data_IF_147971155175
#
_entry.id   IF_147971155175
#
_cell.length_a   1.000
_cell.length_b   1.000
_cell.length_c   1.000
_cell.angle_alpha   90.00
_cell.angle_beta   90.00
_cell.angle_gamma   90.00
#
_symmetry.space_group_name_H-M   'P 1'
#
loop_
_entity.id
_entity.type
_entity.pdbx_description
1 polymer ?
#
# COMPACT_ATOMS: atom_id res chain seq x y z
N UNK A 1 25.10 -30.13 16.77
CA UNK A 1 26.70 -30.23 16.67
C UNK A 1 26.90 -29.06 15.11
N UNK A 2 27.01 -27.86 15.50
CA UNK A 2 28.68 -27.52 16.67
C UNK A 2 28.08 -25.49 16.18
N UNK A 3 27.48 -25.37 17.47
CA UNK A 3 27.86 -23.41 17.92
C UNK A 3 29.37 -23.06 17.79
N UNK A 4 29.35 -21.67 17.30
CA UNK A 4 30.33 -21.14 17.83
C UNK A 4 30.40 -19.85 18.16
N UNK A 5 30.31 -19.88 19.67
CA UNK A 5 30.23 -17.94 19.96
C UNK A 5 31.11 -17.85 20.12
N UNK A 6 31.68 -16.12 19.80
CA UNK A 6 32.77 -15.51 20.32
C UNK A 6 32.21 -14.16 21.22
N UNK A 7 32.05 -14.58 22.35
CA UNK A 7 31.90 -13.07 23.80
C UNK A 7 33.57 -13.31 24.38
N UNK A 8 34.09 -12.21 23.90
CA UNK A 8 35.77 -12.06 24.51
C UNK A 8 35.30 -10.60 25.52
N UNK A 9 35.16 -10.68 27.06
CA UNK A 9 35.62 -9.54 27.86
C UNK A 9 37.03 -9.00 27.96
N UNK A 10 36.67 -8.14 28.14
CA UNK A 10 37.88 -6.81 28.72
C UNK A 10 37.45 -6.56 30.07
N UNK A 11 37.28 -6.99 31.28
CA UNK A 11 37.39 -6.28 32.62
C UNK A 11 38.36 -5.25 32.15
N UNK A 12 38.90 -4.26 32.72
CA UNK A 12 38.40 -3.52 34.44
C UNK A 12 39.28 -2.01 34.02
N UNK A 13 38.85 -1.13 34.94
CA UNK A 13 39.57 0.16 35.18
C UNK A 13 38.55 1.26 35.76
N UNK A 14 38.71 1.09 37.14
CA UNK A 14 38.31 2.27 38.12
C UNK A 14 39.00 3.15 38.40
N UNK A 15 38.49 4.29 39.16
CA UNK A 15 38.33 5.78 39.30
C UNK A 15 38.37 7.12 38.31
N UNK A 16 37.61 7.49 38.65
CA UNK A 16 37.22 8.91 39.78
C UNK A 16 36.08 9.52 39.34
N UNK A 17 35.64 10.05 41.04
CA UNK A 17 34.49 10.31 41.01
C UNK A 17 34.62 12.03 40.92
N UNK A 18 33.81 12.55 40.03
CA UNK A 18 33.13 14.05 40.36
C UNK A 18 31.34 14.16 39.73
N UNK A 19 30.57 15.01 40.38
CA UNK A 19 29.36 15.46 40.31
C UNK A 19 29.34 16.98 39.98
N UNK A 20 28.68 17.64 40.00
CA UNK A 20 28.10 18.30 38.52
C UNK A 20 28.29 19.23 38.11
N UNK A 21 27.89 20.20 36.98
CA UNK A 21 27.14 21.15 37.45
C UNK A 21 25.30 21.31 36.66
N UNK A 22 24.29 21.61 36.95
CA UNK A 22 23.00 21.87 36.92
C UNK A 22 22.48 22.62 35.67
N UNK A 23 21.15 22.61 35.34
CA UNK A 23 20.44 22.72 34.07
C UNK A 23 20.44 22.85 33.08
N UNK A 24 19.96 21.67 32.65
CA UNK A 24 19.55 21.84 31.30
C UNK A 24 18.02 20.95 31.04
N UNK A 25 16.79 21.21 30.67
CA UNK A 25 15.54 20.66 30.82
C UNK A 25 15.32 19.67 30.17
N UNK A 26 15.07 18.45 30.80
CA UNK A 26 14.75 17.39 30.13
C UNK A 26 13.51 17.90 29.13
N UNK A 27 13.43 17.80 27.72
CA UNK A 27 12.66 17.71 26.94
C UNK A 27 12.74 16.15 26.95
N UNK A 28 10.99 15.73 27.06
CA UNK A 28 10.14 14.69 27.18
C UNK A 28 10.68 14.04 25.62
N UNK A 29 10.96 13.23 25.25
CA UNK A 29 11.80 12.04 24.09
C UNK A 29 10.47 11.81 23.64
N UNK A 30 9.80 12.21 22.07
CA UNK A 30 8.43 12.11 21.94
C UNK A 30 8.82 10.29 21.01
N UNK A 31 7.86 9.86 20.80
CA UNK A 31 8.15 8.32 21.02
C UNK A 31 7.99 7.76 19.47
N UNK A 32 9.10 6.85 19.42
CA UNK A 32 9.20 6.28 18.13
C UNK A 32 8.65 6.19 16.70
N UNK A 33 9.21 6.62 15.61
CA UNK A 33 9.08 6.67 14.03
C UNK A 33 7.55 5.96 14.39
N UNK A 34 6.40 6.40 13.18
CA UNK A 34 5.03 6.26 13.72
C UNK A 34 4.89 6.12 11.54
N UNK A 35 4.84 4.89 11.38
CA UNK A 35 4.99 4.19 9.64
C UNK A 35 3.49 4.11 9.26
N UNK A 36 3.05 4.41 8.46
CA UNK A 36 1.60 3.91 8.08
C UNK A 36 2.11 4.06 6.45
N UNK A 37 2.11 2.30 5.89
CA UNK A 37 2.06 2.02 4.31
C UNK A 37 0.65 2.34 3.88
N UNK A 38 -0.03 3.19 2.95
CA UNK A 38 -1.60 3.28 2.20
C UNK A 38 -1.00 2.98 0.68
N UNK A 39 -1.69 1.47 0.85
CA UNK A 39 -1.74 1.59 -1.05
C UNK A 39 -3.39 2.40 -1.52
N UNK A 40 -3.13 2.55 -2.69
CA UNK A 40 -3.67 3.73 -3.55
C UNK A 40 -4.98 3.42 -4.03
N UNK A 41 -6.08 3.03 -2.84
CA UNK A 41 -7.41 3.29 -3.23
C UNK A 41 -8.52 4.18 -3.06
N UNK A 42 -9.11 4.45 -4.02
CA UNK A 42 -9.84 5.49 -4.53
C UNK A 42 -11.32 5.63 -3.39
N UNK A 43 -12.02 6.72 -3.64
CA UNK A 43 -13.33 6.84 -3.03
C UNK A 43 -14.58 6.33 -3.45
N UNK A 44 -14.56 5.32 -3.35
CA UNK A 44 -15.87 4.84 -4.04
C UNK A 44 -17.41 4.66 -2.52
N UNK A 45 -18.22 6.04 -2.30
CA UNK A 45 -18.92 5.97 -1.73
C UNK A 45 -20.46 5.35 -1.48
N UNK A 46 -20.30 4.29 -1.01
CA UNK A 46 -21.59 2.65 -1.38
C UNK A 46 -22.30 3.73 -0.17
N UNK A 47 -23.74 3.36 -0.86
CA UNK A 47 -25.02 4.06 -0.38
C UNK A 47 -25.93 2.62 -0.13
N UNK A 48 -26.07 2.04 1.27
CA UNK A 48 -27.26 1.42 1.33
C UNK A 48 -28.55 1.80 0.95
N UNK A 49 -29.52 1.10 0.45
CA UNK A 49 -31.48 1.24 0.50
C UNK A 49 -31.83 0.08 1.10
N UNK A 50 -32.57 1.53 2.09
CA UNK A 50 -33.07 0.67 3.01
C UNK A 50 -34.14 1.68 3.32
N UNK A 51 -35.45 1.57 3.41
CA UNK A 51 -36.93 2.15 2.95
C UNK A 51 -37.18 2.53 4.63
N UNK A 52 -38.00 3.30 4.77
CA UNK A 52 -39.20 3.82 4.91
C UNK A 52 -39.28 4.00 6.62
N UNK A 53 -39.35 4.99 7.59
CA UNK A 53 -40.66 5.29 8.19
C UNK A 53 -40.37 6.57 8.71
N UNK A 54 -42.00 7.72 8.87
CA UNK A 54 -42.17 9.01 8.72
C UNK A 54 -41.73 9.39 10.39
N UNK A 55 -41.63 10.57 10.69
CA UNK A 55 -41.85 11.39 11.69
C UNK A 55 -41.38 12.98 11.72
N UNK A 56 -42.35 13.80 11.68
CA UNK A 56 -41.60 15.27 11.93
C UNK A 56 -41.46 16.19 12.74
N UNK A 57 -40.05 16.42 13.67
CA UNK A 57 -40.39 17.59 15.00
C UNK A 57 -38.99 18.31 14.44
N UNK A 58 -39.22 19.44 14.43
CA UNK A 58 -38.40 20.85 14.90
C UNK A 58 -37.26 21.35 14.85
N UNK A 59 -37.39 22.46 13.63
CA UNK A 59 -35.97 23.20 13.24
C UNK A 59 -35.11 23.32 14.42
N UNK A 60 -33.84 22.92 14.07
CA UNK A 60 -32.34 22.87 15.02
C UNK A 60 -31.73 23.70 13.61
N UNK A 61 -31.51 24.92 14.00
CA UNK A 61 -30.76 25.30 13.04
C UNK A 61 -29.23 24.56 13.04
N UNK A 62 -29.14 23.91 11.70
CA UNK A 62 -27.87 22.93 11.32
C UNK A 62 -27.00 24.17 10.56
N UNK A 63 -25.93 24.65 11.66
CA UNK A 63 -24.76 25.24 11.11
C UNK A 63 -24.21 25.00 9.85
N UNK A 64 -24.37 24.68 8.54
CA UNK A 64 -23.55 24.25 7.61
C UNK A 64 -22.15 24.31 8.05
N UNK A 65 -21.68 22.90 8.86
CA UNK A 65 -20.74 22.69 8.42
C UNK A 65 -19.93 22.63 6.89
N UNK A 66 -18.96 23.63 6.79
CA UNK A 66 -18.97 23.56 4.90
C UNK A 66 -17.46 22.22 5.17
N UNK A 67 -18.52 21.46 4.58
CA UNK A 67 -18.30 19.39 4.52
C UNK A 67 -17.09 20.18 3.09
N UNK A 68 -16.29 20.69 2.43
CA UNK A 68 -15.71 20.74 1.45
C UNK A 68 -14.26 20.58 1.72
N UNK A 69 -13.59 21.16 2.98
CA UNK A 69 -12.35 21.01 3.39
C UNK A 69 -11.49 19.63 3.70
N UNK A 70 -12.88 18.64 3.86
CA UNK A 70 -12.09 17.86 4.31
C UNK A 70 -11.42 16.12 3.75
N UNK A 71 -11.98 16.45 2.30
CA UNK A 71 -11.07 15.56 1.51
C UNK A 71 -9.47 15.58 1.32
N UNK A 72 -9.12 17.06 1.44
CA UNK A 72 -7.94 17.16 1.33
C UNK A 72 -6.78 17.16 2.22
N UNK A 73 -7.30 16.73 3.62
CA UNK A 73 -6.13 16.81 4.53
C UNK A 73 -5.75 15.50 4.91
N UNK A 74 -5.36 14.21 3.77
CA UNK A 74 -5.06 13.16 4.12
C UNK A 74 -3.77 12.84 3.19
N UNK A 75 -3.83 13.90 1.90
CA UNK A 75 -3.38 12.95 1.10
C UNK A 75 -1.41 13.76 1.19
N UNK A 76 -1.02 14.27 2.21
CA UNK A 76 0.22 14.76 2.08
C UNK A 76 0.69 14.76 3.97
N UNK A 77 0.31 13.85 4.56
CA UNK A 77 1.02 13.95 6.00
C UNK A 77 2.71 14.11 6.08
N UNK A 78 3.03 14.01 5.08
CA UNK A 78 4.61 13.92 5.03
C UNK A 78 5.08 15.61 5.16
N UNK A 79 4.44 16.24 3.89
CA UNK A 79 4.41 17.34 4.03
C UNK A 79 3.76 18.05 5.43
N UNK A 80 2.80 17.98 5.61
CA UNK A 80 2.47 18.16 7.46
C UNK A 80 3.42 17.69 8.40
N UNK A 81 4.69 17.12 8.29
CA UNK A 81 5.60 16.70 8.95
C UNK A 81 5.24 15.82 10.01
N UNK A 82 3.89 15.02 10.00
CA UNK A 82 3.41 13.83 10.57
C UNK A 82 4.09 12.65 10.25
N UNK A 83 4.62 12.57 8.43
CA UNK A 83 5.74 11.25 8.54
C UNK A 83 6.66 12.18 7.79
N UNK A 84 8.26 11.37 7.93
CA UNK A 84 9.37 11.59 7.70
C UNK A 84 9.55 10.89 6.09
N UNK A 85 8.71 9.97 5.66
CA UNK A 85 8.52 9.42 4.14
C UNK A 85 7.75 9.11 3.70
N UNK A 86 7.54 8.69 2.77
CA UNK A 86 6.01 8.21 2.23
C UNK A 86 6.71 7.26 0.60
N UNK A 87 5.94 6.74 0.73
CA UNK A 87 5.70 5.88 -1.04
C UNK A 87 4.15 5.98 -1.54
N UNK A 88 4.40 6.39 -2.72
CA UNK A 88 3.42 7.09 -3.82
C UNK A 88 3.80 6.42 -5.09
N UNK A 89 2.38 5.88 -5.89
CA UNK A 89 2.11 5.58 -7.21
C UNK A 89 2.61 6.85 -8.08
N UNK A 90 3.20 8.03 -8.26
CA UNK A 90 2.81 8.88 -8.79
C UNK A 90 3.72 10.24 -8.05
N UNK A 91 4.45 11.04 -8.91
CA UNK A 91 5.05 12.04 -8.42
C UNK A 91 4.34 12.93 -7.66
N UNK A 92 4.66 13.94 -6.52
CA UNK A 92 3.96 14.57 -5.86
C UNK A 92 4.04 15.94 -6.47
N UNK A 93 3.04 16.18 -6.82
CA UNK A 93 2.60 18.14 -6.81
C UNK A 93 2.65 19.00 -5.80
N UNK A 94 3.53 18.92 -4.83
CA UNK A 94 3.24 19.81 -3.73
C UNK A 94 4.70 20.48 -3.37
N UNK A 95 4.81 21.55 -4.02
CA UNK A 95 5.79 22.84 -3.27
C UNK A 95 6.78 22.46 -2.18
N UNK A 96 6.13 21.71 -1.43
CA UNK A 96 7.04 21.40 -0.09
C UNK A 96 7.91 19.96 0.17
N UNK A 97 6.88 18.93 -0.89
CA UNK A 97 7.82 17.92 -1.20
C UNK A 97 9.22 17.56 -1.86
N UNK A 98 9.86 16.75 -1.93
CA UNK A 98 10.35 16.46 -2.91
C UNK A 98 10.74 14.89 -2.97
N UNK A 99 10.87 14.17 -4.40
CA UNK A 99 10.82 12.61 -4.89
C UNK A 99 12.37 12.21 -5.64
N UNK A 100 12.14 11.10 -5.61
CA UNK A 100 12.73 10.66 -6.59
C UNK A 100 12.21 9.02 -6.88
N UNK A 101 12.64 8.85 -8.17
CA UNK A 101 12.20 7.46 -8.52
C UNK A 101 12.64 5.99 -7.73
N UNK A 102 12.10 5.23 -7.27
CA UNK A 102 12.29 4.50 -6.50
C UNK A 102 12.59 3.19 -7.41
N UNK A 103 11.31 3.07 -8.50
CA UNK A 103 11.76 1.73 -9.43
C UNK A 103 10.01 1.65 -9.90
N UNK A 104 9.78 0.30 -10.69
CA UNK A 104 8.20 0.52 -11.05
C UNK A 104 7.58 -0.96 -11.05
N UNK A 105 6.13 -1.01 -10.85
CA UNK A 105 5.69 -1.96 -10.63
C UNK A 105 4.79 -2.90 -11.71
N UNK A 106 5.01 -3.69 -12.48
CA UNK A 106 3.89 -4.41 -13.35
C UNK A 106 2.85 -5.20 -12.38
N UNK A 107 1.70 -4.29 -12.91
CA UNK A 107 0.31 -5.14 -12.97
C UNK A 107 -0.01 -6.44 -13.61
N UNK A 108 -0.37 -7.29 -12.45
CA UNK A 108 -0.31 -8.95 -13.30
C UNK A 108 -1.52 -9.37 -13.23
N UNK A 109 -2.20 -9.94 -13.96
CA UNK A 109 -3.24 -10.45 -13.77
C UNK A 109 -2.94 -12.34 -13.12
N UNK A 110 -3.55 -12.73 -11.93
CA UNK A 110 -3.06 -13.34 -11.56
C UNK A 110 -4.14 -14.76 -11.01
N UNK A 111 -3.43 -16.15 -11.99
CA UNK A 111 -4.12 -17.27 -11.40
C UNK A 111 -3.92 -18.38 -11.19
N UNK A 112 -4.78 -19.62 -10.86
CA UNK A 112 -4.52 -20.52 -10.44
C UNK A 112 -3.31 -21.39 -11.28
N UNK A 113 -1.99 -22.05 -10.95
CA UNK A 113 -0.98 -22.74 -11.77
C UNK A 113 -2.12 -23.54 -12.53
N UNK A 114 -3.16 -24.05 -12.45
CA UNK A 114 -3.60 -24.75 -13.56
C UNK A 114 -4.59 -24.22 -14.77
N UNK A 115 -4.80 -22.96 -14.71
CA UNK A 115 -5.21 -21.80 -15.84
C UNK A 115 -4.67 -21.83 -17.01
N UNK A 116 -5.52 -21.93 -17.85
CA UNK A 116 -5.05 -20.94 -19.20
C UNK A 116 -4.90 -19.36 -18.99
N UNK A 117 -3.33 -19.20 -19.57
CA UNK A 117 -2.82 -18.17 -19.73
C UNK A 117 -3.33 -16.64 -20.58
N UNK A 118 -4.03 -17.27 -21.16
CA UNK A 118 -4.58 -16.29 -22.26
C UNK A 118 -6.27 -16.22 -21.91
N UNK A 119 -6.54 -15.99 -20.85
CA UNK A 119 -8.22 -16.18 -20.71
C UNK A 119 -8.73 -15.12 -21.40
N UNK A 120 -9.99 -15.22 -21.79
CA UNK A 120 -11.02 -14.52 -22.47
C UNK A 120 -11.82 -13.71 -21.12
N UNK A 121 -12.65 -12.14 -21.24
CA UNK A 121 -13.44 -12.08 -20.56
C UNK A 121 -14.82 -13.33 -19.97
N UNK A 122 -14.95 -14.31 -20.82
CA UNK A 122 -16.17 -14.91 -20.29
C UNK A 122 -15.29 -16.15 -19.51
N UNK A 123 -14.26 -16.65 -19.24
CA UNK A 123 -13.06 -17.38 -18.72
C UNK A 123 -13.13 -16.70 -17.05
N UNK A 124 -12.97 -15.34 -17.57
CA UNK A 124 -12.34 -14.47 -16.03
C UNK A 124 -14.02 -14.61 -15.41
N UNK A 125 -15.47 -14.59 -16.05
CA UNK A 125 -16.33 -14.11 -15.25
C UNK A 125 -16.65 -15.76 -14.95
N UNK A 126 -16.22 -16.87 -15.04
CA UNK A 126 -16.60 -18.37 -15.19
C UNK A 126 -15.90 -18.26 -13.88
N UNK A 127 -14.61 -17.75 -13.55
CA UNK A 127 -13.77 -17.70 -12.32
C UNK A 127 -13.74 -17.54 -11.52
N UNK A 128 -14.54 -15.98 -11.52
CA UNK A 128 -14.92 -15.07 -10.47
C UNK A 128 -13.50 -14.76 -10.03
N UNK A 129 -13.55 -13.04 -9.83
CA UNK A 129 -12.83 -12.20 -9.05
C UNK A 129 -13.05 -12.21 -7.73
N UNK A 130 -11.61 -12.26 -6.98
CA UNK A 130 -11.30 -12.26 -5.81
C UNK A 130 -10.79 -10.51 -5.78
N UNK A 131 -11.79 -10.08 -5.07
CA UNK A 131 -11.61 -8.36 -4.66
C UNK A 131 -10.43 -7.91 -3.35
N UNK A 132 -10.18 -6.74 -3.75
CA UNK A 132 -9.08 -6.26 -2.55
C UNK A 132 -9.56 -4.82 -2.48
N UNK A 133 -8.94 -4.14 -1.81
CA UNK A 133 -9.12 -2.82 -1.94
C UNK A 133 -8.87 -1.86 -2.67
N UNK A 134 -7.94 -2.23 -3.21
CA UNK A 134 -7.17 -1.98 -4.54
C UNK A 134 -7.25 -2.45 -6.03
N UNK A 135 -8.31 -3.54 -5.59
CA UNK A 135 -8.59 -4.64 -6.85
C UNK A 135 -9.50 -4.39 -8.22
N UNK A 136 -10.41 -2.82 -7.90
CA UNK A 136 -11.56 -2.93 -8.81
C UNK A 136 -10.74 -1.78 -9.61
N UNK A 137 -10.24 -0.99 -8.82
CA UNK A 137 -8.92 0.12 -9.85
C UNK A 137 -8.10 -0.41 -10.73
N UNK A 138 -7.41 -1.72 -10.05
CA UNK A 138 -6.62 -2.59 -11.19
C UNK A 138 -7.40 -3.31 -12.26
N UNK A 139 -8.42 -3.54 -11.99
CA UNK A 139 -9.19 -4.18 -13.15
C UNK A 139 -9.71 -3.31 -13.81
N UNK A 140 -9.97 -1.97 -13.35
CA UNK A 140 -10.07 -0.93 -14.80
C UNK A 140 -9.00 -0.59 -15.61
N UNK A 141 -7.64 -0.74 -14.68
CA UNK A 141 -6.90 -0.15 -15.48
C UNK A 141 -5.75 -1.77 -16.79
N UNK A 142 -6.24 -2.70 -16.29
CA UNK A 142 -5.43 -4.15 -16.89
C UNK A 142 -6.82 -4.30 -17.76
N UNK A 143 -7.56 -4.54 -17.29
CA UNK A 143 -8.74 -5.42 -18.50
C UNK A 143 -9.28 -4.45 -19.00
N UNK A 144 -9.72 -2.71 -18.97
CA UNK A 144 -9.76 -1.86 -19.77
C UNK A 144 -8.96 -1.85 -20.62
N UNK A 145 -7.76 -2.24 -20.47
CA UNK A 145 -7.04 -2.09 -21.69
C UNK A 145 -6.78 -3.02 -22.37
N UNK A 146 -7.04 -4.60 -21.95
CA UNK A 146 -6.86 -5.49 -22.64
C UNK A 146 -8.14 -6.16 -23.27
N UNK A 147 -8.96 -5.98 -22.57
CA UNK A 147 -10.18 -6.77 -22.84
C UNK A 147 -10.94 -5.82 -23.45
N UNK A 148 -11.14 -4.66 -23.96
CA UNK A 148 -11.56 -3.67 -24.38
C UNK A 148 -13.38 -3.74 -24.83
N UNK A 149 -13.58 -4.80 -25.92
CA UNK A 149 -15.17 -5.35 -26.18
C UNK A 149 -15.74 -6.09 -25.38
N UNK A 150 -15.15 -6.63 -24.42
CA UNK A 150 -15.96 -7.30 -23.47
C UNK A 150 -16.08 -6.27 -21.82
N UNK A 151 -14.95 -6.00 -21.63
CA UNK A 151 -14.80 -5.11 -20.30
C UNK A 151 -15.22 -4.05 -20.45
N UNK A 152 -16.06 -3.46 -19.19
CA UNK A 152 -17.04 -2.39 -18.72
C UNK A 152 -16.63 -1.53 -17.88
N UNK A 153 -16.55 -2.50 -17.11
CA UNK A 153 -16.52 -1.83 -15.07
C UNK A 153 -15.83 -2.70 -14.35
N UNK A 154 -15.56 -2.35 -13.13
CA UNK A 154 -14.82 -3.38 -12.92
C UNK A 154 -16.41 -4.28 -11.25
N UNK A 155 -17.44 -3.17 -11.29
CA UNK A 155 -18.96 -3.73 -10.56
C UNK A 155 -19.64 -4.65 -11.22
N UNK A 156 -19.09 -4.99 -12.45
CA UNK A 156 -19.84 -5.79 -13.34
C UNK A 156 -18.73 -7.32 -13.66
N UNK A 157 -17.89 -7.06 -12.49
CA UNK A 157 -16.98 -8.63 -11.96
C UNK A 157 -17.72 -10.10 -11.28
N UNK A 158 -17.95 -10.72 -11.78
CA UNK A 158 -18.25 -11.83 -10.88
C UNK A 158 -17.54 -11.97 -9.97
N UNK A 159 -18.24 -11.17 -8.89
CA UNK A 159 -17.31 -11.07 -7.48
C UNK A 159 -17.37 -12.56 -6.48
N UNK A 160 -16.39 -13.31 -6.71
CA UNK A 160 -16.46 -14.53 -5.98
C UNK A 160 -15.41 -14.43 -4.37
N UNK A 161 -15.13 -13.44 -3.97
CA UNK A 161 -14.22 -13.16 -2.39
C UNK A 161 -13.65 -11.80 -2.47
N UNK A 162 -13.78 -11.65 -1.38
CA UNK A 162 -13.01 -10.21 -0.65
C UNK A 162 -12.08 -10.39 0.24
N UNK A 163 -10.92 -9.92 -0.25
CA UNK A 163 -9.83 -9.84 0.84
C UNK A 163 -8.66 -8.43 1.22
N UNK A 164 -8.78 -8.34 2.39
CA UNK A 164 -8.17 -6.99 2.79
C UNK A 164 -7.10 -7.02 3.62
N UNK A 165 -6.18 -8.43 3.29
CA UNK A 165 -5.01 -8.11 4.30
C UNK A 165 -3.83 -8.81 2.61
N UNK A 166 -3.11 -7.40 2.49
CA UNK A 166 -1.94 -7.31 1.54
C UNK A 166 -1.41 -8.68 1.17
N UNK A 167 -1.01 -9.54 2.21
CA UNK A 167 0.39 -10.49 2.62
C UNK A 167 -0.74 -11.95 1.85
N UNK A 168 -2.27 -11.43 1.88
CA UNK A 168 -2.74 -12.49 1.78
C UNK A 168 -3.89 -12.70 0.76
N UNK A 169 -3.64 -11.67 -0.15
CA UNK A 169 -4.70 -11.43 -1.58
C UNK A 169 -4.19 -13.10 -2.09
N UNK A 170 -3.28 -13.16 -2.38
CA UNK A 170 -3.19 -14.45 -3.36
C UNK A 170 -3.61 -15.71 -3.23
N UNK A 171 -3.87 -15.83 -1.68
CA UNK A 171 -3.64 -17.44 -1.08
C UNK A 171 -5.03 -17.81 -1.33
N UNK A 172 -6.11 -17.51 -1.78
CA UNK A 172 -7.44 -17.68 -2.14
C UNK A 172 -7.07 -18.08 -3.51
N UNK A 173 -6.40 -17.55 -4.86
CA UNK A 173 -5.83 -17.65 -6.18
C UNK A 173 -5.19 -19.09 -5.92
N UNK A 174 -4.37 -19.10 -5.30
CA UNK A 174 -3.17 -20.17 -5.23
C UNK A 174 -4.46 -21.56 -4.68
N UNK A 175 -5.36 -21.49 -4.33
CA UNK A 175 -6.21 -22.40 -3.89
C UNK A 175 -7.29 -22.69 -4.30
N UNK A 176 -6.88 -22.00 -5.86
CA UNK A 176 -7.98 -22.11 -7.34
C UNK A 176 -9.02 -21.58 -7.27
N UNK A 177 -9.26 -20.88 -5.84
CA UNK A 177 -10.58 -20.31 -5.91
C UNK A 177 -11.11 -18.89 -6.83
N UNK A 178 -10.52 -18.18 -7.84
CA UNK A 178 -10.43 -17.39 -8.94
C UNK A 178 -9.74 -16.95 -9.00
N UNK A 179 -9.67 -15.52 -9.63
CA UNK A 179 -8.50 -14.83 -9.89
C UNK A 179 -8.38 -13.51 -9.49
N UNK A 180 -7.29 -13.07 -9.42
CA UNK A 180 -7.03 -11.36 -8.70
C UNK A 180 -6.21 -10.78 -9.71
N UNK A 181 -5.93 -9.44 -9.10
CA UNK A 181 -5.21 -8.40 -10.27
C UNK A 181 -4.10 -7.99 -8.82
N UNK A 182 -2.74 -8.10 -9.24
CA UNK A 182 -1.51 -7.65 -8.09
C UNK A 182 -0.26 -7.24 -8.55
N UNK A 183 0.40 -6.09 -8.50
CA UNK A 183 1.37 -5.99 -9.03
C UNK A 183 2.33 -6.95 -8.52
N UNK A 184 3.22 -7.19 -9.36
CA UNK A 184 4.65 -8.54 -8.42
C UNK A 184 4.92 -8.60 -7.73
N UNK A 185 4.75 -7.37 -6.72
CA UNK A 185 5.32 -7.42 -5.70
C UNK A 185 4.67 -8.19 -4.47
N UNK A 186 3.27 -8.36 -4.82
CA UNK A 186 2.55 -9.32 -3.97
C UNK A 186 2.32 -10.45 -4.70
N UNK A 187 2.41 -10.60 -5.90
CA UNK A 187 2.83 -12.27 -6.04
C UNK A 187 4.55 -12.72 -5.74
N UNK A 188 5.27 -12.19 -5.77
CA UNK A 188 6.50 -12.26 -5.21
C UNK A 188 6.17 -12.57 -3.61
N UNK A 189 5.53 -11.78 -3.11
CA UNK A 189 5.46 -12.18 -1.53
C UNK A 189 4.97 -13.55 -1.22
N UNK A 190 4.08 -14.00 -2.14
CA UNK A 190 3.36 -14.96 -1.96
C UNK A 190 4.25 -16.12 -1.57
N UNK A 191 3.95 -17.29 -0.35
CA UNK A 191 4.27 -18.13 -0.22
C UNK A 191 4.45 -19.47 -0.93
N UNK A 192 2.82 -19.37 -1.69
CA UNK A 192 2.39 -20.78 -2.63
C UNK A 192 2.74 -20.05 -4.14
N UNK A 193 3.23 -19.11 -3.94
CA UNK A 193 4.03 -18.80 -5.67
C UNK A 193 4.18 -19.91 -6.90
N UNK A 194 4.72 -21.04 -6.67
CA UNK A 194 4.39 -22.05 -7.46
C UNK A 194 3.24 -22.48 -7.54
N UNK A 195 2.07 -22.00 -6.68
CA UNK A 195 0.74 -22.42 -7.53
C UNK A 195 -0.21 -21.34 -8.20
N UNK A 196 0.93 -20.12 -8.58
CA UNK A 196 0.43 -18.88 -9.68
C UNK A 196 0.72 -19.14 -10.49
N UNK A 197 -0.06 -18.59 -11.67
CA UNK A 197 0.12 -18.62 -12.97
C UNK A 197 0.38 -16.68 -12.85
N UNK A 198 1.12 -16.03 -13.70
CA UNK A 198 0.36 -14.53 -14.23
C UNK A 198 -0.07 -14.75 -16.15
N UNK A 199 -0.89 -14.36 -16.14
CA UNK A 199 -1.72 -14.87 -17.34
C UNK A 199 -0.96 -13.42 -18.75
N UNK A 200 -1.05 -14.19 -19.69
CA UNK A 200 -0.21 -13.20 -21.11
C UNK A 200 -1.00 -12.54 -21.47
N UNK A 201 -0.54 -10.90 -21.14
CA UNK A 201 -1.36 -10.20 -21.64
C UNK A 201 -0.71 -9.14 -22.65
N UNK A 202 -1.63 -8.47 -23.74
CA UNK A 202 -0.87 -7.85 -25.02
C UNK A 202 -0.47 -6.64 -24.22
N UNK A 203 -0.91 -5.95 -23.59
CA UNK A 203 -0.72 -4.72 -23.17
C UNK A 203 -0.17 -4.83 -21.89
N UNK A 204 0.32 -4.45 -21.54
CA UNK A 204 1.38 -4.02 -19.57
C UNK A 204 1.43 -3.03 -19.36
N UNK A 205 0.87 -2.83 -17.95
CA UNK A 205 0.63 -2.06 -17.07
C UNK A 205 1.71 -2.07 -15.68
N UNK A 206 2.20 -0.65 -15.98
CA UNK A 206 3.35 -0.46 -14.91
C UNK A 206 2.87 1.11 -14.12
N UNK A 207 3.34 0.74 -12.69
CA UNK A 207 3.44 1.96 -11.73
C UNK A 207 4.53 2.32 -11.04
N UNK A 208 4.97 3.31 -11.35
CA UNK A 208 6.09 4.14 -11.19
C UNK A 208 5.65 4.02 -9.08
N UNK A 209 6.86 4.03 -8.90
CA UNK A 209 6.66 3.97 -6.82
C UNK A 209 7.99 5.96 -7.05
N UNK A 210 7.27 6.19 -6.25
CA UNK A 210 8.34 7.16 -5.79
C UNK A 210 8.69 7.10 -4.22
N UNK A 211 9.39 7.74 -3.53
CA UNK A 211 9.97 8.11 -2.28
C UNK A 211 9.92 9.63 -2.48
N UNK A 212 9.12 10.11 -1.21
CA UNK A 212 8.51 11.63 -1.11
C UNK A 212 9.19 11.57 0.23
N UNK A 213 9.85 13.22 0.74
CA UNK A 213 10.06 13.59 1.83
C UNK A 213 10.29 14.89 1.60
N UNK A 214 10.40 15.57 2.74
CA UNK A 214 10.14 17.27 2.88
C UNK A 214 11.21 18.05 2.41
N UNK A 215 11.33 18.69 1.30
CA UNK A 215 12.66 19.41 0.65
C UNK A 215 13.81 19.77 1.72
N UNK A 216 13.49 20.48 2.73
CA UNK A 216 13.94 21.31 3.63
C UNK A 216 14.44 20.35 5.50
N UNK A 217 14.31 18.94 4.98
CA UNK A 217 14.48 18.62 5.83
C UNK A 217 15.68 17.33 5.76
N UNK A 218 16.37 17.21 6.72
CA UNK A 218 17.51 16.52 6.65
C UNK A 218 16.86 15.14 7.53
N UNK A 219 16.81 14.07 6.64
CA UNK A 219 16.76 12.58 7.35
C UNK A 219 17.73 12.18 8.62
N UNK A 220 16.81 11.77 9.78
CA UNK A 220 17.58 11.01 10.70
C UNK A 220 18.14 9.81 10.11
N UNK A 221 19.77 9.41 10.30
CA UNK A 221 20.01 8.16 9.90
C UNK A 221 19.83 7.37 9.80
N UNK A 222 18.69 6.94 10.71
CA UNK A 222 17.47 5.19 11.06
C UNK A 222 16.78 5.68 9.58
N UNK A 223 16.35 6.44 9.59
CA UNK A 223 15.66 6.72 8.05
C UNK A 223 16.18 6.45 6.75
N UNK A 224 17.17 7.16 6.60
CA UNK A 224 18.13 6.89 5.44
C UNK A 224 18.67 5.43 5.73
N UNK A 225 18.67 4.80 6.41
CA UNK A 225 18.61 3.62 6.28
C UNK A 225 18.13 3.00 5.79
N UNK A 226 16.17 2.69 6.16
CA UNK A 226 15.21 2.64 5.96
C UNK A 226 14.60 2.67 4.33
N UNK A 227 15.33 3.93 4.00
CA UNK A 227 14.89 4.39 2.35
C UNK A 227 16.06 3.63 2.03
N UNK A 228 16.96 3.29 2.31
CA UNK A 228 18.28 2.68 1.07
C UNK A 228 17.60 1.23 1.36
N UNK A 229 16.71 0.56 2.36
CA UNK A 229 16.02 -0.76 2.36
C UNK A 229 15.33 -0.86 1.37
N UNK A 230 14.31 -0.22 1.41
CA UNK A 230 13.14 0.12 0.18
C UNK A 230 13.71 0.24 -1.02
N UNK A 231 14.83 1.02 -0.83
CA UNK A 231 15.00 1.58 -2.61
C UNK A 231 15.18 0.09 -3.26
N UNK A 232 16.17 -0.38 -2.42
CA UNK A 232 16.36 -2.05 -2.79
C UNK A 232 15.63 -2.91 -3.40
N UNK A 233 14.59 -2.83 -2.43
CA UNK A 233 13.23 -4.25 -2.82
C UNK A 233 12.51 -3.64 -3.11
N UNK A 234 12.34 -2.36 -4.13
CA UNK A 234 11.44 -1.64 -4.79
C UNK A 234 11.93 -1.52 -6.30
N UNK A 235 13.44 -1.49 -6.35
CA UNK A 235 13.82 -1.06 -7.60
C UNK A 235 13.98 -2.11 -8.63
N UNK A 236 13.64 -1.20 -9.94
CA UNK A 236 13.47 -2.42 -10.96
C UNK A 236 14.40 -3.40 -11.03
N UNK A 237 13.56 -4.63 -11.47
CA UNK A 237 13.82 -6.01 -11.64
C UNK A 237 14.13 -5.51 -13.49
#
# INVERSE_FOLDING_TARGET
>A
MRHVSLRDRCLEGRGEQSSPPSGAGQRPLRPCARWQLKAPGGCGSFRPLGGGFRRPRSRHHRRRRNRSVRSCVKRYRVAGGTFDLGIVNHAPAHSRLEDVLAGRQRLCLVLPSDADLSPDFSGLQDRGFIAHPDGFAFADELLGLNLPDAYRAAELLRLRSYVNQIGQIAEPVACGLGYTILPWSGIAACAQRDRLAVAQLARQVQHDLWIVQRKERVLPARIRTVQSVIMKAVAPI
#
